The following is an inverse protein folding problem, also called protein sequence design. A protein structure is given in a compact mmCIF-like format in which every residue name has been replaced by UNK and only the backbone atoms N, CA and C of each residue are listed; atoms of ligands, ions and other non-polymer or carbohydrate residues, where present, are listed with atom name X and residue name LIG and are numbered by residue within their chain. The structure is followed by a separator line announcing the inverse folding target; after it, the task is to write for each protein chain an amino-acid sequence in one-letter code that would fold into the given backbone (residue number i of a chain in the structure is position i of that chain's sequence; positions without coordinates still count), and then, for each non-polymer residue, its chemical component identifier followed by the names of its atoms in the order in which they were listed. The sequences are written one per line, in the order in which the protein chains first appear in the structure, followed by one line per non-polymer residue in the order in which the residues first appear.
data_IF_307739986240
#
_entry.id   IF_307739986240
#
_cell.length_a   1.000
_cell.length_b   1.000
_cell.length_c   1.000
_cell.angle_alpha   90.00
_cell.angle_beta   90.00
_cell.angle_gamma   90.00
#
_symmetry.space_group_name_H-M   'P 1'
#
loop_
_entity.id
_entity.type
_entity.pdbx_description
1 polymer ?
#
# COMPACT_ATOMS: atom_id res chain seq x y z
N UNK A 1 -14.82 23.24 2.90
CA UNK A 1 -13.68 23.23 2.52
C UNK A 1 -13.47 22.48 1.16
N UNK A 2 -13.18 21.12 1.54
CA UNK A 2 -12.43 20.19 0.68
C UNK A 2 -13.09 20.04 0.21
N UNK A 3 -14.56 19.50 -0.13
CA UNK A 3 -15.58 18.60 0.10
C UNK A 3 -16.50 19.94 -1.22
N UNK A 4 -16.17 21.11 -1.03
CA UNK A 4 -17.04 22.48 -1.55
C UNK A 4 -15.89 22.56 -2.55
N UNK A 5 -14.17 22.92 -2.70
CA UNK A 5 -13.99 23.56 -3.82
C UNK A 5 -13.51 22.36 -4.59
N UNK A 6 -13.46 21.18 -4.27
CA UNK A 6 -13.25 19.65 -5.19
C UNK A 6 -13.75 19.97 -6.67
N UNK A 7 -15.42 19.73 -6.34
CA UNK A 7 -16.17 19.51 -7.50
C UNK A 7 -15.72 20.70 -8.87
N UNK A 8 -15.11 22.39 -8.08
CA UNK A 8 -15.11 22.78 -9.84
C UNK A 8 -13.23 22.92 -10.22
N UNK A 9 -12.45 22.10 -9.66
CA UNK A 9 -11.41 21.85 -9.92
C UNK A 9 -11.07 20.65 -10.69
N UNK A 10 -11.92 19.63 -10.01
CA UNK A 10 -12.47 18.57 -11.14
C UNK A 10 -12.42 18.26 -12.34
N UNK A 11 -14.21 19.48 -12.88
CA UNK A 11 -14.17 19.87 -14.03
C UNK A 11 -13.59 20.22 -15.41
N UNK A 12 -12.26 21.31 -14.64
CA UNK A 12 -10.71 21.37 -15.14
C UNK A 12 -10.44 20.65 -15.58
N UNK A 13 -9.74 19.64 -14.94
CA UNK A 13 -8.79 18.61 -15.41
C UNK A 13 -9.24 17.52 -16.12
N UNK A 14 -10.94 17.63 -16.72
CA UNK A 14 -11.49 16.52 -17.38
C UNK A 14 -11.74 17.40 -18.57
N UNK A 15 -11.62 18.97 -18.97
CA UNK A 15 -11.31 20.09 -20.19
C UNK A 15 -9.95 19.67 -20.90
N UNK A 16 -8.74 19.88 -19.69
CA UNK A 16 -7.55 19.56 -20.42
C UNK A 16 -7.43 18.32 -20.85
N UNK A 17 -7.53 16.83 -20.52
CA UNK A 17 -7.71 15.68 -21.05
C UNK A 17 -6.45 15.18 -20.91
N UNK A 18 -5.85 15.42 -19.79
CA UNK A 18 -5.08 14.74 -19.16
C UNK A 18 -4.69 13.25 -19.17
N UNK A 19 -4.22 12.52 -19.71
CA UNK A 19 -4.34 11.03 -19.45
C UNK A 19 -3.41 10.60 -17.94
N UNK A 20 -4.19 10.14 -16.92
CA UNK A 20 -3.64 9.73 -15.46
C UNK A 20 -4.31 9.78 -14.12
N UNK A 21 -3.61 9.34 -13.21
CA UNK A 21 -4.99 9.26 -12.08
C UNK A 21 -4.34 10.66 -11.43
N UNK A 22 -5.82 11.09 -11.21
CA UNK A 22 -6.17 12.14 -10.42
C UNK A 22 -6.49 12.05 -9.00
N UNK A 23 -6.69 11.22 -8.19
CA UNK A 23 -7.37 10.76 -7.32
C UNK A 23 -6.48 8.98 -7.13
N UNK A 24 -5.94 9.23 -5.56
CA UNK A 24 -5.00 8.09 -5.47
C UNK A 24 -5.76 7.63 -4.56
N UNK A 25 -6.29 6.33 -4.49
CA UNK A 25 -6.40 5.51 -2.97
C UNK A 25 -5.58 5.07 -3.01
N UNK A 26 -4.67 5.32 -1.49
CA UNK A 26 -3.32 5.13 -1.47
C UNK A 26 -3.59 4.27 0.38
N UNK A 27 -2.95 2.88 -0.55
CA UNK A 27 -3.19 1.52 1.04
C UNK A 27 -1.91 1.78 1.58
N UNK A 28 -0.83 2.19 1.19
CA UNK A 28 0.32 2.59 1.95
C UNK A 28 0.40 2.72 3.29
N UNK A 29 -0.48 3.63 3.71
CA UNK A 29 -0.54 4.54 5.00
C UNK A 29 -0.73 3.54 5.62
N UNK A 30 -2.19 2.75 5.54
CA UNK A 30 -2.77 2.09 6.40
C UNK A 30 -1.75 0.67 6.44
N UNK A 31 -1.25 0.15 5.57
CA UNK A 31 -0.06 -0.77 5.56
C UNK A 31 0.99 -0.53 5.72
N UNK A 32 1.89 0.64 6.36
CA UNK A 32 2.83 0.83 7.26
C UNK A 32 2.62 1.36 8.34
N UNK A 33 1.35 1.83 9.08
CA UNK A 33 0.79 1.86 10.06
C UNK A 33 0.65 0.28 10.56
N UNK A 34 0.30 -0.46 9.95
CA UNK A 34 0.44 -2.02 10.66
C UNK A 34 -0.94 -2.19 10.19
N UNK A 35 -2.01 -1.95 9.28
CA UNK A 35 -2.85 -3.01 9.16
C UNK A 35 -2.73 -3.97 8.19
N UNK A 36 -3.86 -4.90 8.16
CA UNK A 36 -3.73 -6.54 7.83
C UNK A 36 -3.98 -6.47 6.09
N UNK A 37 -4.07 -7.07 5.17
CA UNK A 37 -3.38 -7.09 3.75
C UNK A 37 -5.09 -6.70 3.54
N UNK A 38 -6.07 -7.03 3.95
CA UNK A 38 -7.76 -7.22 3.93
C UNK A 38 -7.77 -5.57 4.01
N UNK A 39 -7.37 -5.24 5.62
CA UNK A 39 -7.87 -3.94 5.98
C UNK A 39 -7.46 -2.86 4.94
N UNK A 40 -6.06 -3.04 4.23
CA UNK A 40 -5.76 -2.24 3.40
C UNK A 40 -6.35 -1.73 2.04
N UNK A 41 -6.70 -3.25 1.53
CA UNK A 41 -8.13 -3.29 0.75
C UNK A 41 -8.76 -2.68 0.58
N UNK A 42 -9.47 -2.94 1.93
CA UNK A 42 -11.32 -2.48 2.24
C UNK A 42 -10.92 -0.80 2.47
N UNK A 43 -9.93 -0.63 2.95
CA UNK A 43 -10.02 1.26 3.47
C UNK A 43 -9.37 1.69 1.78
N UNK A 44 -8.87 1.22 1.25
CA UNK A 44 -8.61 1.44 -0.45
C UNK A 44 -10.11 2.00 -1.04
N UNK A 45 -10.87 0.94 -1.17
CA UNK A 45 -12.01 1.01 -1.51
C UNK A 45 -12.99 1.67 -1.03
N UNK A 46 -12.80 1.84 0.24
CA UNK A 46 -13.63 2.92 0.78
C UNK A 46 -13.10 3.95 0.38
N UNK A 47 -11.91 4.62 0.35
CA UNK A 47 -11.58 5.71 -0.33
C UNK A 47 -12.01 6.21 -1.66
N UNK A 48 -12.12 4.91 -2.48
CA UNK A 48 -12.11 4.70 -4.10
C UNK A 48 -14.08 5.21 -4.31
N UNK A 49 -14.57 4.51 -3.36
CA UNK A 49 -16.24 4.58 -3.10
C UNK A 49 -16.19 6.33 -2.80
N UNK A 50 -15.88 6.78 -1.71
CA UNK A 50 -16.05 8.29 -0.86
C UNK A 50 -15.45 9.41 -2.49
N UNK A 51 -14.71 9.02 -3.40
CA UNK A 51 -14.42 10.00 -4.49
C UNK A 51 -14.87 9.55 -5.79
N UNK A 52 -15.96 8.76 -5.91
CA UNK A 52 -16.85 8.60 -7.15
C UNK A 52 -18.35 8.79 -6.15
N UNK A 53 -18.77 8.89 -4.90
CA UNK A 53 -19.38 10.20 -4.64
C UNK A 53 -18.62 11.82 -4.69
N UNK A 54 -18.04 11.59 -5.26
CA UNK A 54 -17.74 13.77 -4.81
C UNK A 54 -18.06 13.91 -6.33
N UNK A 55 -17.47 13.10 -7.27
CA UNK A 55 -18.37 13.20 -8.38
C UNK A 55 -19.52 13.61 -8.79
N UNK A 56 -20.36 12.19 -8.20
CA UNK A 56 -21.63 12.18 -8.22
C UNK A 56 -21.68 13.59 -7.51
N UNK A 57 -21.49 14.26 -6.21
CA UNK A 57 -22.15 15.43 -5.91
C UNK A 57 -21.42 16.65 -6.99
N UNK A 58 -20.74 16.57 -7.88
CA UNK A 58 -19.94 17.48 -8.28
C UNK A 58 -20.73 16.94 -10.08
N UNK A 59 -22.10 16.50 -10.18
CA UNK A 59 -22.51 16.27 -11.14
C UNK A 59 -22.08 15.89 -12.45
N UNK A 60 -20.75 15.04 -12.29
CA UNK A 60 -19.88 14.69 -13.42
C UNK A 60 -20.43 12.83 -13.41
N UNK A 61 -19.93 12.59 -14.95
CA UNK A 61 -20.59 11.45 -14.82
C UNK A 61 -19.93 10.13 -14.68
N UNK A 62 -19.55 9.32 -13.71
CA UNK A 62 -19.16 8.27 -12.94
C UNK A 62 -18.35 7.50 -13.82
N UNK A 63 -18.58 6.93 -15.37
CA UNK A 63 -17.70 6.27 -16.48
C UNK A 63 -16.94 7.34 -16.64
N UNK A 64 -17.09 8.61 -16.76
CA UNK A 64 -14.97 9.55 -16.67
C UNK A 64 -14.40 9.38 -15.61
N UNK A 65 -14.70 9.32 -14.51
CA UNK A 65 -14.42 9.47 -12.92
C UNK A 65 -13.40 8.12 -12.85
N UNK A 66 -13.83 7.00 -13.24
CA UNK A 66 -13.41 5.91 -12.74
C UNK A 66 -12.24 5.58 -13.23
N UNK A 67 -11.89 5.27 -14.58
CA UNK A 67 -10.57 5.95 -15.20
C UNK A 67 -9.65 6.37 -14.43
N UNK A 68 -9.80 7.35 -13.83
CA UNK A 68 -8.97 8.43 -12.96
C UNK A 68 -8.49 8.16 -11.51
N UNK A 69 -9.32 7.29 -11.00
CA UNK A 69 -8.75 6.85 -9.70
C UNK A 69 -8.18 5.54 -9.85
N UNK A 70 -6.88 6.02 -9.60
CA UNK A 70 -6.01 5.22 -9.13
C UNK A 70 -5.50 4.37 -7.78
N UNK A 71 -4.95 3.72 -7.54
CA UNK A 71 -4.81 2.57 -6.20
C UNK A 71 -2.89 2.56 -6.57
N UNK A 72 -2.50 2.83 -5.08
CA UNK A 72 -1.47 2.82 -4.40
C UNK A 72 -1.13 1.60 -3.34
N UNK A 73 -0.39 0.20 -3.12
CA UNK A 73 -0.56 -0.17 -2.29
C UNK A 73 0.78 -1.04 -1.62
N UNK A 74 0.86 -1.59 -0.94
CA UNK A 74 2.07 -1.74 -0.37
C UNK A 74 2.50 -3.51 -0.77
N UNK A 75 4.00 -4.19 -1.40
CA UNK A 75 4.25 -5.63 -1.24
C UNK A 75 5.47 -5.55 -0.46
N UNK A 76 5.09 -7.02 -0.08
CA UNK A 76 5.92 -7.13 1.12
C UNK A 76 6.53 -8.73 0.69
N UNK A 77 7.76 -9.07 2.04
CA UNK A 77 8.05 -10.37 2.00
C UNK A 77 7.44 -12.05 2.12
N UNK A 78 6.11 -11.42 2.19
CA UNK A 78 5.24 -12.63 1.84
C UNK A 78 4.89 -12.65 0.62
N UNK A 79 5.51 -13.80 -0.62
CA UNK A 79 5.33 -13.35 -1.54
C UNK A 79 3.69 -13.84 -2.04
N UNK A 80 3.42 -14.61 -1.98
CA UNK A 80 1.99 -15.29 -2.53
C UNK A 80 1.06 -14.81 -1.75
N UNK A 81 1.09 -14.37 -0.47
CA UNK A 81 -0.05 -12.79 -0.01
C UNK A 81 0.27 -12.17 -0.92
N UNK A 82 1.27 -11.44 -1.02
CA UNK A 82 1.39 -9.80 -2.20
C UNK A 82 1.13 -10.06 -3.38
N UNK A 83 1.23 -11.53 -3.98
CA UNK A 83 0.35 -11.64 -5.39
C UNK A 83 -1.07 -11.89 -5.50
N UNK A 84 -0.84 -12.24 -4.35
CA UNK A 84 -2.77 -12.37 -3.62
C UNK A 84 -3.19 -11.17 -3.89
N UNK A 85 -2.96 -9.95 -2.75
CA UNK A 85 -3.35 -8.92 -2.67
C UNK A 85 -3.84 -7.78 -4.19
N UNK A 86 -3.05 -8.31 -4.85
CA UNK A 86 -2.89 -7.20 -6.29
C UNK A 86 -3.56 -7.85 -6.72
N UNK A 87 -3.85 -9.45 -7.07
CA UNK A 87 -5.32 -9.47 -7.71
C UNK A 87 -6.48 -9.45 -7.21
N UNK A 88 -6.58 -9.43 -6.21
CA UNK A 88 -7.43 -8.80 -5.42
C UNK A 88 -8.35 -7.66 -5.48
N UNK A 89 -7.30 -7.03 -5.00
CA UNK A 89 -7.51 -5.28 -5.77
C UNK A 89 -8.10 -5.10 -7.20
N UNK A 90 -7.93 -5.71 -7.67
CA UNK A 90 -8.25 -5.43 -9.57
C UNK A 90 -10.14 -6.45 -9.40
N UNK A 91 -10.29 -7.58 -8.95
CA UNK A 91 -11.57 -8.48 -8.42
C UNK A 91 -12.64 -7.31 -7.72
N UNK A 92 -11.62 -6.94 -6.56
CA UNK A 92 -12.49 -5.81 -5.87
C UNK A 92 -13.25 -4.15 -6.56
N UNK A 93 -12.28 -4.01 -7.05
CA UNK A 93 -12.44 -2.61 -8.52
C UNK A 93 -13.71 -2.79 -9.07
N UNK A 94 -13.51 -4.49 -9.79
CA UNK A 94 -14.43 -4.15 -11.29
C UNK A 94 -15.87 -4.65 -10.02
N UNK A 95 -15.59 -4.98 -8.72
CA UNK A 95 -17.02 -5.52 -8.24
C UNK A 95 -17.85 -4.24 -8.03
N UNK A 96 -16.99 -2.91 -7.30
CA UNK A 96 -17.22 -1.97 -6.91
C UNK A 96 -17.96 -1.08 -8.22
N UNK A 97 -17.22 -0.89 -9.14
CA UNK A 97 -18.12 -0.74 -10.73
C UNK A 97 -18.74 -0.95 -11.15
N UNK A 98 -19.58 -2.49 -10.96
CA UNK A 98 -20.39 -2.86 -10.80
C UNK A 98 -21.73 -2.76 -10.12
N UNK A 99 -21.49 -2.26 -9.41
CA UNK A 99 -22.51 -2.04 -7.73
C UNK A 99 -22.84 -0.76 -8.31
N UNK A 100 -21.92 0.30 -8.63
CA UNK A 100 -22.13 1.50 -9.08
C UNK A 100 -22.48 1.40 -10.57
N UNK A 101 -23.08 0.59 -11.12
CA UNK A 101 -23.87 0.57 -12.31
C UNK A 101 -22.77 1.31 -13.19
N UNK A 102 -21.09 0.90 -13.40
CA UNK A 102 -20.37 1.64 -13.92
C UNK A 102 -19.73 0.32 -14.95
N UNK A 103 -19.52 0.59 -16.20
CA UNK A 103 -18.40 0.55 -17.50
C UNK A 103 -17.35 -0.41 -16.74
N UNK A 104 -16.97 -1.70 -16.55
CA UNK A 104 -15.84 -1.92 -16.09
C UNK A 104 -14.57 -1.70 -16.90
N UNK A 105 -13.60 -0.62 -16.20
CA UNK A 105 -12.55 -0.24 -16.59
C UNK A 105 -11.12 -0.81 -15.79
N UNK A 106 -10.03 -0.97 -16.18
CA UNK A 106 -8.76 -1.47 -15.63
C UNK A 106 -8.55 -0.66 -14.44
N UNK A 107 -8.22 -1.23 -13.01
CA UNK A 107 -7.37 -0.32 -12.42
C UNK A 107 -6.38 -0.34 -12.56
N UNK A 108 -5.68 0.68 -12.28
CA UNK A 108 -4.03 1.51 -12.47
C UNK A 108 -3.67 1.14 -11.15
N UNK A 109 -2.59 0.50 -11.08
CA UNK A 109 -2.31 -0.06 -9.49
C UNK A 109 -0.29 0.28 -9.42
N UNK A 110 -0.22 0.98 -9.00
CA UNK A 110 1.33 1.15 -8.02
C UNK A 110 1.17 0.37 -6.66
N UNK A 111 2.47 -0.44 -6.79
CA UNK A 111 2.80 -1.50 -5.73
C UNK A 111 4.28 -0.86 -5.04
N UNK A 112 4.31 -0.48 -4.48
CA UNK A 112 5.76 0.03 -3.57
C UNK A 112 6.16 -1.21 -2.34
N UNK A 113 7.07 -1.44 -2.84
CA UNK A 113 7.76 -2.24 -1.50
C UNK A 113 7.61 -2.06 -0.05
N UNK A 114 7.65 -2.64 1.09
CA UNK A 114 6.94 -2.52 2.22
C UNK A 114 7.60 -1.76 3.07
N UNK A 115 7.60 -0.52 3.32
CA UNK A 115 8.54 0.13 4.82
C UNK A 115 8.42 -0.19 5.67
N UNK A 116 7.37 -0.87 6.28
CA UNK A 116 6.91 -1.69 7.68
C UNK A 116 8.19 -2.81 7.59
N UNK A 117 8.24 -4.05 6.54
CA UNK A 117 9.33 -4.68 6.67
C UNK A 117 10.47 -4.86 6.64
N UNK A 118 11.01 -3.56 6.42
CA UNK A 118 12.25 -2.91 6.56
C UNK A 118 13.11 -2.97 7.89
N UNK A 119 14.58 -3.07 7.77
CA UNK A 119 15.02 -3.23 9.02
C UNK A 119 16.33 -2.56 9.47
N UNK A 120 16.56 -1.53 10.40
CA UNK A 120 17.42 -0.70 10.29
C UNK A 120 18.75 -1.47 11.11
N UNK A 121 18.83 -2.73 11.57
CA UNK A 121 19.89 -3.61 11.67
C UNK A 121 20.11 -4.03 10.01
N UNK A 122 21.24 -4.85 9.64
CA UNK A 122 21.58 -5.52 8.40
C UNK A 122 21.22 -4.76 7.40
N UNK A 123 20.83 -3.45 6.77
CA UNK A 123 19.99 -2.77 5.90
C UNK A 123 20.48 -3.57 4.76
N UNK A 124 21.44 -4.17 3.78
CA UNK A 124 21.71 -5.14 3.19
C UNK A 124 20.75 -6.33 2.81
N UNK A 125 20.44 -6.66 4.06
CA UNK A 125 19.11 -8.03 3.86
C UNK A 125 18.00 -7.05 3.29
N UNK A 126 17.69 -6.28 3.24
CA UNK A 126 16.55 -5.22 2.53
C UNK A 126 16.46 -5.32 1.54
N UNK A 127 18.00 -5.83 0.47
CA UNK A 127 17.74 -5.90 -0.69
C UNK A 127 17.23 -6.78 -1.35
N UNK A 128 17.02 -8.29 -0.76
CA UNK A 128 16.55 -9.58 -0.57
C UNK A 128 14.86 -9.32 -0.34
N UNK A 129 14.46 -8.48 0.86
CA UNK A 129 13.00 -8.69 1.21
C UNK A 129 12.46 -7.85 -0.38
N UNK A 130 12.94 -6.96 -0.34
CA UNK A 130 12.85 -5.71 -1.66
C UNK A 130 12.36 -6.74 -3.09
N UNK A 131 13.65 -7.50 -3.12
CA UNK A 131 13.07 -8.45 -4.22
C UNK A 131 12.23 -9.57 -4.27
N UNK A 132 11.69 -9.77 -3.14
CA UNK A 132 10.84 -10.82 -3.11
C UNK A 132 9.47 -9.87 -3.18
N UNK A 133 9.29 -8.93 -2.51
CA UNK A 133 8.39 -7.63 -2.88
C UNK A 133 8.02 -7.44 -4.44
N UNK A 134 9.26 -7.14 -4.72
CA UNK A 134 9.02 -6.60 -6.51
C UNK A 134 8.75 -7.82 -7.31
N UNK A 135 8.88 -9.17 -7.00
CA UNK A 135 9.07 -10.14 -7.91
C UNK A 135 7.23 -10.61 -7.37
N UNK A 136 6.84 -10.61 -6.23
CA UNK A 136 5.10 -10.46 -5.96
C UNK A 136 4.48 -9.81 -6.71
N UNK A 137 5.14 -8.17 -6.60
CA UNK A 137 4.33 -7.17 -7.66
C UNK A 137 4.13 -7.25 -9.28
N UNK A 138 4.96 -7.46 -9.34
CA UNK A 138 4.92 -7.86 -11.11
C UNK A 138 4.19 -9.16 -11.24
N UNK A 139 4.16 -10.22 -10.69
CA UNK A 139 3.85 -11.08 -11.17
C UNK A 139 1.95 -11.66 -10.39
N UNK A 140 1.97 -10.48 -9.30
CA UNK A 140 0.49 -10.35 -9.37
C UNK A 140 0.07 -9.58 -9.96
N UNK A 141 1.00 -8.57 -11.42
CA UNK A 141 0.54 -7.78 -12.42
C UNK A 141 0.06 -6.76 -11.47
N UNK A 142 0.90 -5.64 -10.92
CA UNK A 142 1.06 -4.37 -11.00
C UNK A 142 1.18 -3.79 -11.93
N UNK A 143 0.83 -2.22 -12.40
CA UNK A 143 0.93 -1.74 -13.55
C UNK A 143 2.08 -0.51 -13.76
N UNK A 144 2.65 -0.20 -12.17
CA UNK A 144 3.67 0.53 -11.74
C UNK A 144 4.46 -0.16 -10.53
N UNK A 145 5.93 0.28 -10.46
CA UNK A 145 6.25 -1.00 -9.15
C UNK A 145 7.50 -0.04 -8.35
N UNK A 146 7.59 0.39 -7.33
CA UNK A 146 8.31 1.39 -6.75
C UNK A 146 9.13 0.49 -5.71
N UNK A 147 10.64 0.26 -6.34
CA UNK A 147 11.13 -0.39 -4.88
C UNK A 147 12.05 0.52 -3.98
N UNK A 148 11.52 0.19 -2.34
CA UNK A 148 11.82 1.40 -1.26
C UNK A 148 13.97 0.63 -1.47
N UNK A 149 14.57 1.42 -1.33
CA UNK A 149 16.24 1.58 -0.97
C UNK A 149 16.43 0.78 0.04
N UNK A 150 17.35 -0.04 0.17
CA UNK A 150 18.04 -0.92 1.09
C UNK A 150 17.88 -0.19 2.39
N UNK A 151 18.60 1.04 2.72
CA UNK A 151 18.99 2.01 3.51
C UNK A 151 17.89 2.83 3.62
N UNK A 152 16.63 2.86 3.34
CA UNK A 152 15.19 3.74 3.59
C UNK A 152 14.97 3.60 5.25
N UNK A 153 15.35 2.98 6.01
CA UNK A 153 14.90 2.68 7.30
C UNK A 153 16.19 3.59 8.34
N UNK A 154 17.18 4.36 8.01
CA UNK A 154 18.00 4.93 8.22
C UNK A 154 17.83 6.63 7.88
N UNK A 155 17.77 6.67 6.58
CA UNK A 155 16.98 8.23 6.30
C UNK A 155 16.78 8.44 4.94
N UNK A 156 17.20 9.45 4.29
CA UNK A 156 16.78 9.42 2.73
C UNK A 156 17.75 8.97 2.34
N UNK A 157 17.73 7.98 1.46
CA UNK A 157 18.36 7.04 0.65
C UNK A 157 19.76 7.79 -0.37
N UNK A 158 20.82 7.32 -0.20
CA UNK A 158 22.05 7.98 -0.71
C UNK A 158 21.97 7.12 -2.25
N UNK A 159 23.32 7.60 -3.27
CA UNK A 159 22.92 7.68 -4.62
C UNK A 159 23.15 6.05 -5.10
N UNK A 160 23.99 5.33 -4.09
CA UNK A 160 24.17 3.72 -4.21
C UNK A 160 22.86 2.93 -3.82
N UNK A 161 22.37 3.81 -2.71
CA UNK A 161 21.31 2.55 -2.78
C UNK A 161 20.11 2.75 -3.24
N UNK A 162 20.00 3.79 -4.04
CA UNK A 162 19.00 4.21 -4.79
C UNK A 162 19.32 3.68 -6.61
N UNK A 163 20.67 3.45 -6.49
CA UNK A 163 20.89 3.10 -7.79
C UNK A 163 20.65 1.08 -7.65
N UNK A 164 20.73 0.51 -6.67
CA UNK A 164 20.22 -0.96 -6.22
C UNK A 164 19.00 -1.02 -6.73
N UNK A 165 18.42 -0.06 -5.72
CA UNK A 165 17.01 -0.49 -6.18
C UNK A 165 15.78 -0.05 -7.66
N UNK A 166 16.48 0.42 -8.27
CA UNK A 166 16.38 0.95 -9.88
C UNK A 166 16.99 -0.81 -10.63
N UNK A 167 18.38 -1.10 -10.12
CA UNK A 167 18.56 -2.33 -10.92
C UNK A 167 18.08 -3.29 -10.39
N UNK A 168 17.38 -3.83 -9.36
CA UNK A 168 16.14 -4.57 -9.36
C UNK A 168 15.07 -4.58 -10.18
N UNK A 169 14.71 -3.33 -10.48
CA UNK A 169 13.66 -3.02 -11.54
C UNK A 169 13.81 -3.69 -12.82
N UNK A 170 15.11 -3.48 -13.31
CA UNK A 170 15.58 -3.76 -14.77
C UNK A 170 16.26 -4.92 -14.86
N UNK A 171 16.47 -5.86 -13.38
CA UNK A 171 16.84 -7.02 -13.48
C UNK A 171 14.90 -7.88 -13.69
N UNK A 172 14.45 -7.00 -13.06
CA UNK A 172 13.10 -8.29 -12.65
C UNK A 172 12.39 -7.86 -14.39
N UNK A 173 12.36 -6.89 -14.80
CA UNK A 173 12.46 -6.48 -16.41
C UNK A 173 12.59 -7.08 -17.81
N UNK A 174 13.97 -6.90 -17.74
CA UNK A 174 15.09 -7.59 -18.27
C UNK A 174 15.51 -9.01 -18.47
N UNK A 175 15.92 -9.41 -17.74
CA UNK A 175 16.84 -10.72 -17.15
C UNK A 175 15.65 -12.10 -16.34
N UNK A 176 14.61 -11.55 -15.88
CA UNK A 176 14.09 -12.78 -14.63
C UNK A 176 12.61 -12.84 -15.88
N UNK A 177 12.61 -12.05 -17.30
CA UNK A 177 11.32 -12.56 -18.22
C UNK A 177 9.86 -12.89 -17.65
N UNK A 178 9.74 -12.26 -16.35
CA UNK A 178 8.21 -12.08 -15.85
C UNK A 178 6.96 -12.17 -16.53
N UNK A 179 7.18 -10.88 -17.24
CA UNK A 179 6.25 -10.37 -18.25
C UNK A 179 6.06 -11.28 -19.73
N UNK A 180 6.85 -12.43 -19.59
CA UNK A 180 6.57 -13.38 -20.64
C UNK A 180 5.00 -13.92 -20.38
N UNK A 181 4.46 -14.19 -19.35
CA UNK A 181 3.23 -14.57 -18.83
C UNK A 181 2.64 -13.48 -18.25
N UNK A 182 1.17 -13.04 -18.71
CA UNK A 182 0.17 -12.14 -18.24
C UNK A 182 -0.02 -12.80 -16.43
N UNK A 183 -0.41 -13.64 -16.16
CA UNK A 183 -1.01 -13.80 -14.60
C UNK A 183 0.11 -15.55 -14.23
N UNK A 184 1.34 -15.77 -13.52
CA UNK A 184 2.18 -16.98 -13.70
C UNK A 184 1.32 -17.72 -12.34
N UNK A 185 0.58 -16.61 -11.94
CA UNK A 185 -0.22 -18.05 -10.71
C UNK A 185 -1.49 -18.31 -10.95
N UNK A 186 -1.75 -18.25 -12.08
CA UNK A 186 -3.42 -18.51 -12.31
C UNK A 186 -3.28 -19.62 -12.19
N UNK A 187 -4.07 -20.08 -11.38
CA UNK A 187 -4.50 -21.80 -11.39
C UNK A 187 -3.80 -22.28 -10.26
N UNK A 188 -2.92 -21.52 -9.60
CA UNK A 188 -2.42 -22.07 -8.32
C UNK A 188 -3.31 -21.87 -7.11
N UNK A 189 -4.28 -22.79 -7.12
CA UNK A 189 -4.58 -23.07 -6.03
C UNK A 189 -4.66 -22.44 -4.47
N UNK A 190 -3.41 -22.44 -3.75
CA UNK A 190 -3.09 -21.27 -2.85
C UNK A 190 -3.12 -19.85 -2.91
N UNK A 191 -3.00 -19.83 -4.40
CA UNK A 191 -3.31 -18.23 -4.10
C UNK A 191 -4.22 -17.79 -5.41
N UNK A 192 -5.27 -18.78 -5.62
CA UNK A 192 -6.78 -18.78 -5.52
C UNK A 192 -7.40 -18.34 -4.50
N UNK A 193 -7.15 -19.37 -3.49
CA UNK A 193 -7.83 -19.34 -1.75
C UNK A 193 -7.24 -18.17 -1.23
N UNK A 194 -6.37 -17.60 -1.54
CA UNK A 194 -6.06 -16.63 -0.66
C UNK A 194 -6.45 -15.40 -1.26
N UNK A 195 -6.43 -15.27 -2.70
CA UNK A 195 -7.01 -13.87 -3.59
C UNK A 195 -8.33 -14.13 -2.91
N UNK A 196 -9.71 -15.41 -2.80
CA UNK A 196 -10.78 -14.92 -2.52
C UNK A 196 -10.96 -14.87 -0.86
N UNK A 197 -10.31 -15.25 0.02
CA UNK A 197 -10.03 -14.81 1.28
C UNK A 197 -10.02 -13.28 1.31
N UNK A 198 -8.91 -12.76 0.87
CA UNK A 198 -8.69 -11.27 1.07
C UNK A 198 -9.75 -10.80 0.43
N UNK A 199 -10.44 -10.66 -1.04
CA UNK A 199 -12.12 -10.46 -1.48
C UNK A 199 -12.88 -10.27 -0.69
N UNK A 200 -13.08 -11.23 -0.14
CA UNK A 200 -14.36 -11.40 1.43
C UNK A 200 -14.10 -10.45 2.30
N UNK A 201 -12.63 -10.87 3.16
CA UNK A 201 -12.73 -9.88 4.08
C UNK A 201 -12.16 -8.40 3.82
N UNK A 202 -11.40 -7.88 2.81
CA UNK A 202 -11.53 -6.49 2.62
C UNK A 202 -13.25 -5.98 2.08
N UNK A 203 -14.05 -6.84 1.44
CA UNK A 203 -15.28 -6.57 1.26
C UNK A 203 -16.36 -6.35 2.59
N UNK A 204 -16.09 -6.99 3.60
CA UNK A 204 -16.01 -6.80 5.07
C UNK A 204 -15.95 -5.65 5.78
N UNK A 205 -14.36 -5.23 5.35
CA UNK A 205 -13.82 -4.23 5.82
C UNK A 205 -14.74 -3.05 5.23
N UNK A 206 -14.85 -3.06 3.79
CA UNK A 206 -15.40 -1.54 2.74
C UNK A 206 -16.58 -1.75 3.58
N UNK A 207 -17.28 -2.88 4.12
CA UNK A 207 -19.22 -2.60 3.87
C UNK A 207 -18.94 -2.07 5.96
N UNK A 208 -17.81 -2.37 6.62
CA UNK A 208 -18.29 -1.76 8.03
C UNK A 208 -17.62 -0.10 7.88
N UNK A 209 -16.40 0.45 7.37
CA UNK A 209 -16.32 1.59 7.29
C UNK A 209 -17.68 2.26 6.22
N UNK A 210 -18.19 1.39 5.51
CA UNK A 210 -19.90 2.38 4.81
C UNK A 210 -20.80 2.56 5.33
N UNK A 211 -20.62 1.47 6.61
CA UNK A 211 -22.25 1.19 7.53
C UNK A 211 -21.49 2.49 8.60
N UNK A 212 -20.23 2.68 8.91
CA UNK A 212 -19.83 3.91 9.90
C UNK A 212 -19.68 5.46 9.86
N UNK A 213 -20.73 5.53 8.02
CA UNK A 213 -20.91 6.33 7.51
C UNK A 213 -19.96 7.06 6.52
N UNK A 214 -18.62 6.16 5.90
CA UNK A 214 -18.08 6.34 5.21
C UNK A 214 -16.49 6.57 5.33
N UNK A 215 -15.79 6.48 4.78
CA UNK A 215 -14.03 6.15 5.29
C UNK A 215 -13.40 7.91 6.27
N UNK A 216 -14.11 8.84 5.60
CA UNK A 216 -13.51 10.54 6.19
C UNK A 216 -14.39 10.03 7.84
N UNK A 217 -15.88 10.19 8.23
CA UNK A 217 -16.60 9.58 9.25
C UNK A 217 -15.73 8.52 10.07
N UNK A 218 -15.26 7.26 9.63
CA UNK A 218 -14.91 6.56 10.28
C UNK A 218 -13.06 6.68 10.59
N UNK A 219 -12.66 7.87 10.11
CA UNK A 219 -11.05 8.31 10.29
C UNK A 219 -11.38 9.48 11.78
N UNK A 220 -12.29 10.19 11.40
CA UNK A 220 -12.66 11.16 12.12
C UNK A 220 -12.81 10.82 13.65
N UNK A 221 -13.78 9.89 13.64
CA UNK A 221 -14.06 8.58 14.41
C UNK A 221 -13.61 8.09 15.66
N UNK A 222 -12.18 7.94 14.87
CA UNK A 222 -11.35 7.34 15.27
C UNK A 222 -11.18 5.35 15.06
N UNK A 223 -11.92 4.56 14.25
CA UNK A 223 -12.89 3.84 14.21
C UNK A 223 -11.34 2.73 13.00
N UNK A 224 -11.07 3.34 12.44
CA UNK A 224 -10.23 2.77 11.25
C UNK A 224 -8.71 2.53 12.03
N UNK A 225 -8.65 3.95 12.83
CA UNK A 225 -7.14 4.01 13.43
C UNK A 225 -7.23 2.62 14.79
N UNK A 226 -8.39 2.14 15.17
CA UNK A 226 -8.86 1.19 16.64
C UNK A 226 -8.29 -0.14 15.61
N UNK A 227 -8.80 -0.30 14.59
CA UNK A 227 -8.59 -1.63 14.00
C UNK A 227 -7.32 -1.75 13.49
N UNK A 228 -6.58 -0.66 12.58
CA UNK A 228 -5.53 -0.72 12.65
C UNK A 228 -4.18 -0.99 13.71
N UNK A 229 -4.37 -0.16 14.97
CA UNK A 229 -3.78 -0.63 16.24
C UNK A 229 -3.99 -2.18 16.60
N UNK A 230 -5.38 -2.42 16.38
CA UNK A 230 -5.62 -4.04 17.03
C UNK A 230 -4.55 -4.86 16.20
N UNK A 231 -5.09 -5.17 14.87
CA UNK A 231 -3.79 -5.94 13.60
C UNK A 231 -2.23 -5.54 14.37
N UNK A 232 -2.19 -4.59 14.36
CA UNK A 232 -0.19 -4.04 14.71
C UNK A 232 0.08 -4.57 15.79
N UNK A 233 -1.16 -4.41 16.86
CA UNK A 233 -1.01 -5.33 18.05
C UNK A 233 -0.45 -7.01 18.31
N UNK A 234 -1.49 -7.45 17.48
CA UNK A 234 -1.55 -8.54 17.22
C UNK A 234 -0.24 -9.15 16.72
N UNK A 235 -0.07 -8.70 15.95
CA UNK A 235 1.04 -8.64 14.81
C UNK A 235 2.67 -8.45 15.59
N UNK A 236 2.61 -7.71 16.63
CA UNK A 236 3.65 -7.40 17.23
C UNK A 236 3.90 -8.72 18.47
N UNK A 237 2.64 -9.20 18.79
CA UNK A 237 2.99 -10.30 19.70
C UNK A 237 3.64 -11.62 18.96
N UNK A 238 3.40 -11.93 18.18
CA UNK A 238 3.79 -13.40 17.24
C UNK A 238 5.46 -12.94 16.98
N UNK A 239 5.77 -11.78 16.38
CA UNK A 239 6.86 -11.19 16.62
C UNK A 239 7.82 -10.99 18.22
N UNK A 240 7.12 -10.51 18.48
CA UNK A 240 7.98 -10.67 20.36
C UNK A 240 7.65 -12.06 21.27
N UNK A 241 6.85 -12.96 21.12
CA UNK A 241 7.00 -14.44 21.34
C UNK A 241 7.82 -15.40 20.74
N UNK A 242 8.94 -14.80 19.61
CA UNK A 242 9.19 -15.39 18.44
C UNK A 242 8.70 -16.54 17.79
N UNK A 243 7.43 -16.68 17.38
CA UNK A 243 6.79 -17.10 16.40
C UNK A 243 7.18 -16.90 15.22
N UNK A 244 7.58 -15.61 14.75
CA UNK A 244 7.67 -15.42 13.84
C UNK A 244 9.41 -13.82 14.07
N UNK A 245 10.13 -14.54 13.01
CA UNK A 245 11.13 -14.11 13.18
C UNK A 245 12.09 -13.07 11.91
N UNK A 246 12.88 -12.67 12.19
CA UNK A 246 13.00 -11.34 11.35
C UNK A 246 14.71 -11.45 11.15
N UNK A 247 15.14 -11.93 9.93
CA UNK A 247 16.58 -12.20 9.50
C UNK A 247 17.40 -11.17 9.55
N UNK A 248 18.71 -11.05 10.18
CA UNK A 248 19.55 -9.95 10.44
C UNK A 248 18.91 -9.23 11.56
N UNK A 249 17.56 -9.23 12.09
CA UNK A 249 17.73 -8.34 13.23
C UNK A 249 17.21 -9.07 15.04
N UNK A 250 16.24 -9.95 14.79
CA UNK A 250 16.23 -11.02 15.72
C UNK A 250 16.84 -12.15 15.48
N UNK A 251 16.63 -12.44 14.63
CA UNK A 251 17.29 -14.29 14.11
C UNK A 251 18.88 -13.83 13.17
N UNK A 252 20.16 -14.41 13.85
CA UNK A 252 21.55 -13.79 12.86
C UNK A 252 21.75 -12.35 12.85
N UNK A 253 21.93 -11.91 14.25
CA UNK A 253 22.28 -10.74 14.02
C UNK A 253 23.84 -10.02 13.88
N UNK A 254 24.08 -9.11 13.19
CA UNK A 254 25.54 -8.89 12.55
C UNK A 254 26.19 -8.58 14.40
N UNK A 255 27.60 -8.65 14.72
CA UNK A 255 28.19 -8.58 15.96
C UNK A 255 28.57 -7.24 16.03
N UNK A 256 28.60 -6.22 14.37
CA UNK A 256 29.25 -4.91 14.39
C UNK A 256 27.98 -4.46 13.21
N UNK A 257 27.19 -3.63 13.06
CA UNK A 257 26.92 -2.58 11.82
C UNK A 257 27.89 -1.91 11.10
N UNK A 258 27.58 -1.69 9.85
CA UNK A 258 29.09 -1.06 9.27
C UNK A 258 27.47 0.96 9.24
N UNK A 259 29.01 1.32 9.05
CA UNK A 259 27.47 2.83 8.78
C UNK A 259 27.42 2.52 7.29
N UNK A 260 25.63 3.60 7.20
CA UNK A 260 25.05 3.28 6.35
C UNK A 260 24.98 4.80 5.72
N UNK A 261 24.91 5.04 4.72
CA UNK A 261 25.21 6.07 4.11
C UNK A 261 23.68 7.01 3.78
N UNK A 262 23.74 8.15 4.22
CA UNK A 262 22.14 8.87 3.42
C UNK A 262 22.32 10.30 3.56
N UNK A 263 21.44 10.88 2.54
CA UNK A 263 21.78 12.06 2.48
C UNK A 263 20.74 12.96 3.69
N UNK A 264 21.30 13.96 4.20
CA UNK A 264 20.89 15.05 4.64
C UNK A 264 19.60 15.60 4.42
N UNK A 265 18.62 15.43 5.56
CA UNK A 265 17.39 15.68 5.20
C UNK A 265 16.69 16.54 6.11
N UNK A 266 16.23 18.17 6.62
CA UNK A 266 15.42 18.57 7.46
C UNK A 266 14.24 17.86 7.74
N UNK A 267 13.98 17.06 8.99
CA UNK A 267 12.52 16.99 9.47
C UNK A 267 11.42 17.63 9.39
N UNK A 268 10.35 17.65 8.60
CA UNK A 268 9.58 18.89 8.71
C UNK A 268 8.80 18.11 9.76
N UNK A 269 7.97 19.29 10.90
CA UNK A 269 7.30 18.84 11.89
C UNK A 269 5.65 18.44 10.87
N UNK A 270 5.62 17.44 11.74
CA UNK A 270 4.06 17.44 10.99
C UNK A 270 2.51 18.48 11.27
N UNK A 271 1.54 18.64 9.97
CA UNK A 271 1.12 19.47 9.97
C UNK A 271 0.33 19.71 11.44
N UNK A 272 0.07 20.34 12.30
CA UNK A 272 -0.94 21.29 13.64
C UNK A 272 -1.91 21.64 12.83
N UNK A 273 -2.45 22.47 12.54
CA UNK A 273 -3.00 23.10 11.37
C UNK A 273 -4.20 22.50 10.69
N UNK A 274 -5.52 22.91 11.10
CA UNK A 274 -6.38 21.89 10.85
C UNK A 274 -7.96 22.12 11.39
N UNK A 275 -9.35 22.68 10.61
CA UNK A 275 -10.79 22.43 10.95
C UNK A 275 -11.20 21.11 11.90
N UNK A 276 -10.71 20.02 11.49
CA UNK A 276 -10.77 18.96 11.75
C UNK A 276 -9.47 17.67 11.72
N UNK A 277 -9.32 17.22 12.98
CA UNK A 277 -8.06 16.78 13.29
C UNK A 277 -8.70 15.27 13.35
N UNK A 278 -7.80 14.21 13.18
CA UNK A 278 -7.80 13.17 13.54
C UNK A 278 -6.36 12.62 13.88
N UNK A 279 -6.96 11.63 14.64
CA UNK A 279 -5.07 11.04 15.08
C UNK A 279 -4.66 10.33 13.90
N UNK A 280 -3.24 10.41 13.83
CA UNK A 280 -2.40 10.33 12.71
C UNK A 280 -2.22 8.82 12.58
N UNK A 281 -2.50 8.00 11.69
CA UNK A 281 -1.62 6.84 11.62
C UNK A 281 -0.13 6.93 11.06
N UNK A 282 0.60 6.65 12.17
CA UNK A 282 2.37 7.12 11.79
C UNK A 282 2.93 5.38 11.03
N UNK A 283 3.79 6.00 10.30
CA UNK A 283 3.82 4.28 9.76
C UNK A 283 5.11 4.05 11.24
N UNK A 284 5.11 2.30 10.97
CA UNK A 284 6.08 1.71 11.91
C UNK A 284 6.47 0.22 11.34
N UNK A 285 7.70 0.56 11.76
CA UNK A 285 8.41 -0.78 11.37
C UNK A 285 8.37 -1.62 12.47
N UNK A 286 8.39 -3.12 11.51
CA UNK A 286 8.03 -4.40 12.68
C UNK A 286 9.12 -4.39 13.83
N UNK A 287 10.72 -4.39 12.85
CA UNK A 287 11.84 -4.32 14.07
C UNK A 287 12.17 -3.17 14.79
N UNK A 288 11.36 -1.92 15.01
CA UNK A 288 11.38 -1.17 15.79
C UNK A 288 10.10 -1.19 16.85
N UNK A 289 9.08 -1.91 16.38
CA UNK A 289 7.85 -2.48 17.27
C UNK A 289 8.29 -3.34 18.18
N UNK A 290 9.27 -4.02 18.24
CA UNK A 290 9.59 -5.12 19.19
C UNK A 290 11.00 -4.82 19.75
N UNK A 291 11.38 -3.49 19.34
CA UNK A 291 12.66 -3.18 20.25
C UNK A 291 13.81 -3.85 19.81
N UNK A 292 13.79 -4.43 18.33
CA UNK A 292 14.98 -4.87 17.74
C UNK A 292 15.86 -4.00 16.93
N UNK A 293 15.50 -2.75 17.25
CA UNK A 293 16.28 -1.90 17.18
C UNK A 293 15.40 -0.20 17.67
N UNK A 294 16.73 0.01 18.23
CA UNK A 294 16.60 1.32 19.18
C UNK A 294 17.22 2.30 18.73
#
# INVERSE_FOLDING_TARGET
ALQESMPQSLAHFFSMGVPGVLLEADGRVFHNAGATEAQELGIMLASAVSYLRMFEKARQPLVYAAPHIGFALSVDQDQLLSMAKVRALRRLWARVQEACSIPNSTANIHAETSFRMMTALDPETNILRTSIGCFAAAAGGADSISILPHTIAHGLPAAFARRVARNAQLIMANESHVDHVADPAYGSGAVEALTSDLCEAAWAELQAIEAEGGVLSSLRDGHIQQRVRTAAAQRGIAFKSGERAIVGATLYPLKSERPVETLDAERRPAFTEGVVLCEPLSPVRIDQSIGAAS
#
